data_IF_718260723777
#
_entry.id   IF_718260723777
#
_cell.length_a   1.000
_cell.length_b   1.000
_cell.length_c   1.000
_cell.angle_alpha   90.00
_cell.angle_beta   90.00
_cell.angle_gamma   90.00
#
_symmetry.space_group_name_H-M   'P 1'
#
loop_
_entity.id
_entity.type
_entity.pdbx_description
1 polymer ?
#
# COMPACT_ATOMS: atom_id res chain seq x y z
N UNK A 1 -21.11 20.31 37.28
CA UNK A 1 -21.20 20.49 35.65
C UNK A 1 -20.19 21.82 35.62
N UNK A 2 -18.85 21.52 34.77
CA UNK A 2 -18.02 22.38 34.52
C UNK A 2 -17.98 22.90 33.32
N UNK A 3 -18.15 24.49 32.73
CA UNK A 3 -18.13 24.95 31.51
C UNK A 3 -17.03 24.69 30.82
N UNK A 4 -17.13 24.25 30.02
CA UNK A 4 -15.55 24.13 28.84
C UNK A 4 -15.76 25.62 28.54
N UNK A 5 -14.01 26.11 29.10
CA UNK A 5 -14.06 27.08 28.77
C UNK A 5 -12.68 26.84 27.28
N UNK A 6 -13.63 27.52 26.32
CA UNK A 6 -13.13 27.44 25.17
C UNK A 6 -11.72 28.57 24.96
N UNK A 7 -10.50 28.12 25.02
CA UNK A 7 -9.44 28.55 24.95
C UNK A 7 -9.88 29.75 23.85
N UNK A 8 -9.51 30.65 23.66
CA UNK A 8 -9.53 31.85 23.04
C UNK A 8 -8.22 31.47 22.66
N UNK A 9 -8.13 32.00 20.88
CA UNK A 9 -6.57 31.29 20.25
C UNK A 9 -6.32 32.83 20.39
N UNK A 10 -4.93 32.29 20.80
CA UNK A 10 -3.92 33.77 20.82
C UNK A 10 -4.23 35.12 19.69
N UNK A 11 -4.07 36.15 19.99
CA UNK A 11 -4.42 37.31 18.97
C UNK A 11 -2.99 37.16 18.31
N UNK A 12 -2.91 37.17 16.58
CA UNK A 12 -1.86 37.47 16.05
C UNK A 12 -0.83 38.19 16.68
N UNK A 13 0.51 38.20 16.45
CA UNK A 13 1.09 39.24 16.27
C UNK A 13 1.13 40.37 15.62
N UNK A 14 1.09 41.88 15.78
CA UNK A 14 0.90 42.58 15.23
C UNK A 14 1.93 42.44 13.83
N UNK A 15 3.14 41.93 13.54
CA UNK A 15 4.16 41.46 12.59
C UNK A 15 3.16 40.72 11.93
N UNK A 16 2.61 39.63 11.79
CA UNK A 16 2.33 38.16 11.27
C UNK A 16 1.01 39.39 10.66
N UNK A 17 0.56 40.35 11.15
CA UNK A 17 -0.90 41.04 10.46
C UNK A 17 -0.27 42.26 9.46
N UNK A 18 1.01 42.36 9.90
CA UNK A 18 1.43 43.69 8.65
C UNK A 18 2.04 43.11 7.61
N UNK A 19 2.99 41.81 7.46
CA UNK A 19 3.15 40.86 6.88
C UNK A 19 1.80 40.46 5.81
N UNK A 20 0.51 40.15 6.31
CA UNK A 20 -0.05 39.36 5.58
C UNK A 20 -0.77 40.73 4.89
N UNK A 21 -0.88 41.81 5.30
CA UNK A 21 -1.26 43.03 4.40
C UNK A 21 -0.68 43.50 3.57
N UNK A 22 0.70 43.21 3.48
CA UNK A 22 1.41 43.74 2.31
C UNK A 22 1.97 42.60 1.39
N UNK A 23 1.16 41.36 1.69
CA UNK A 23 1.23 40.23 0.71
C UNK A 23 0.14 40.01 -0.24
N UNK A 24 -1.14 40.19 0.45
CA UNK A 24 -2.19 40.79 0.15
C UNK A 24 -2.50 42.04 -0.55
N UNK A 25 -2.07 43.21 -0.71
CA UNK A 25 -1.56 44.61 -1.77
C UNK A 25 -0.40 43.93 -2.86
N UNK A 26 0.40 43.16 -2.48
CA UNK A 26 1.37 42.64 -3.40
C UNK A 26 0.06 41.54 -4.52
N UNK A 27 -0.21 41.12 -4.18
CA UNK A 27 -1.66 39.93 -5.05
C UNK A 27 -2.01 40.81 -5.51
N UNK A 28 -3.03 41.90 -5.26
CA UNK A 28 -3.85 42.20 -5.65
C UNK A 28 -3.05 43.25 -7.00
N UNK A 29 -1.83 43.88 -6.88
CA UNK A 29 -1.33 44.68 -7.85
C UNK A 29 -0.68 43.81 -8.89
N UNK A 30 -0.31 42.26 -8.46
CA UNK A 30 -0.07 41.29 -9.73
C UNK A 30 -0.96 40.98 -10.62
N UNK A 31 -2.78 40.22 -9.42
CA UNK A 31 -3.89 40.39 -10.51
C UNK A 31 -4.27 41.86 -11.42
N UNK A 32 -4.18 42.74 -11.13
CA UNK A 32 -4.20 44.03 -12.00
C UNK A 32 -3.69 44.21 -12.84
N UNK A 33 -2.35 43.39 -12.86
CA UNK A 33 -1.12 43.87 -14.20
C UNK A 33 -1.66 42.55 -15.21
N UNK A 34 -2.81 41.60 -14.87
CA UNK A 34 -3.48 40.29 -15.85
C UNK A 34 -2.58 39.55 -15.07
N UNK A 35 -1.83 39.33 -13.89
CA UNK A 35 -1.57 37.67 -13.28
C UNK A 35 -2.67 36.96 -13.69
N UNK A 36 -2.33 35.75 -13.24
CA UNK A 36 -3.70 34.53 -12.70
C UNK A 36 -2.84 34.13 -11.84
N UNK A 37 -3.62 33.43 -10.72
CA UNK A 37 -3.20 32.92 -9.51
C UNK A 37 -3.74 31.28 -9.59
N UNK A 38 -3.04 30.63 -9.75
CA UNK A 38 -3.21 28.69 -9.38
C UNK A 38 -3.02 28.73 -7.74
N UNK A 39 -4.56 28.15 -7.37
CA UNK A 39 -4.63 28.00 -6.22
C UNK A 39 -4.27 26.47 -6.00
N UNK A 40 -2.81 25.92 -5.64
CA UNK A 40 -2.21 24.67 -5.22
C UNK A 40 -2.01 24.12 -3.95
N UNK A 41 -2.77 23.18 -3.32
CA UNK A 41 -2.78 22.47 -2.13
C UNK A 41 -3.72 21.81 -1.75
N UNK A 42 -3.39 20.66 -0.91
CA UNK A 42 -4.90 20.06 -0.05
C UNK A 42 -5.39 21.32 0.78
N UNK A 43 -6.53 21.07 0.74
CA UNK A 43 -7.18 21.82 2.02
C UNK A 43 -6.87 21.27 3.76
N UNK A 44 -6.30 21.54 4.41
CA UNK A 44 -6.41 20.74 5.94
C UNK A 44 -7.63 21.05 6.39
N UNK A 45 -7.78 19.75 6.48
CA UNK A 45 -9.51 19.16 7.55
C UNK A 45 -9.35 19.94 8.72
N UNK A 46 -10.28 20.23 9.22
CA UNK A 46 -10.93 21.04 10.15
C UNK A 46 -10.32 20.18 11.63
N UNK A 47 -10.15 19.10 11.39
CA UNK A 47 -10.47 17.92 12.55
C UNK A 47 -9.89 16.71 12.01
N UNK A 48 -8.92 15.80 12.74
CA UNK A 48 -8.81 14.42 12.69
C UNK A 48 -10.36 13.52 12.49
N UNK A 49 -10.48 13.25 11.23
CA UNK A 49 -11.92 12.27 10.92
C UNK A 49 -11.94 11.22 11.96
N UNK A 50 -13.06 10.86 12.72
CA UNK A 50 -13.29 9.94 13.91
C UNK A 50 -12.82 8.48 12.85
N UNK A 51 -12.07 7.93 13.52
CA UNK A 51 -11.71 6.51 13.15
C UNK A 51 -12.71 5.78 13.73
N UNK A 52 -13.55 5.00 13.36
CA UNK A 52 -14.48 4.01 13.28
C UNK A 52 -13.77 2.75 13.21
N UNK A 53 -13.87 1.82 14.21
CA UNK A 53 -13.42 0.53 13.82
C UNK A 53 -14.82 -0.52 13.94
N UNK A 54 -14.17 -1.07 12.65
CA UNK A 54 -15.64 -2.24 12.24
C UNK A 54 -15.04 -3.53 12.95
N UNK A 55 -15.95 -3.77 14.30
CA UNK A 55 -15.38 -5.24 14.79
C UNK A 55 -15.69 -6.50 13.47
N UNK A 56 -15.61 -6.61 12.69
CA UNK A 56 -16.12 -7.57 11.65
C UNK A 56 -14.83 -7.49 10.87
N UNK A 57 -14.65 -6.58 10.71
CA UNK A 57 -12.80 -6.70 9.41
C UNK A 57 -11.59 -6.65 10.54
N UNK A 58 -12.05 -5.79 11.39
CA UNK A 58 -10.79 -5.55 12.43
C UNK A 58 -10.11 -7.20 13.22
N UNK A 59 -8.49 -7.58 12.68
CA UNK A 59 -7.98 -8.61 13.31
C UNK A 59 -8.46 -9.29 14.42
N UNK A 60 -8.86 -8.05 15.59
CA UNK A 60 -8.74 -8.07 16.94
C UNK A 60 -10.33 -8.90 17.15
N UNK A 61 -11.08 -8.49 16.54
CA UNK A 61 -12.53 -9.17 16.72
C UNK A 61 -13.03 -9.94 15.79
N UNK A 62 -12.28 -10.06 14.85
CA UNK A 62 -13.00 -11.37 13.48
C UNK A 62 -13.28 -12.44 13.80
N UNK A 63 -12.18 -13.36 15.22
CA UNK A 63 -12.51 -14.61 15.14
C UNK A 63 -13.76 -14.83 16.21
N UNK A 64 -14.99 -13.52 16.08
CA UNK A 64 -15.99 -13.69 17.28
C UNK A 64 -17.23 -13.80 16.67
N UNK A 65 -17.06 -13.92 14.99
CA UNK A 65 -18.40 -13.36 14.22
C UNK A 65 -17.71 -14.47 12.95
N UNK A 66 -16.73 -15.62 12.87
CA UNK A 66 -16.22 -16.27 12.32
C UNK A 66 -17.17 -17.37 13.27
N UNK A 67 -18.22 -17.89 12.31
CA UNK A 67 -18.93 -19.12 11.96
C UNK A 67 -18.08 -20.60 11.40
N UNK A 68 -18.00 -21.46 12.47
CA UNK A 68 -17.46 -22.33 12.57
C UNK A 68 -18.39 -23.58 11.46
N UNK A 69 -17.39 -23.11 10.07
CA UNK A 69 -18.00 -24.41 8.75
C UNK A 69 -17.58 -25.25 9.34
N UNK A 70 -18.80 -26.57 9.33
CA UNK A 70 -18.75 -27.90 9.87
C UNK A 70 -17.47 -28.56 9.62
N UNK A 71 -16.73 -29.43 10.27
CA UNK A 71 -15.92 -30.22 10.50
C UNK A 71 -16.09 -31.41 9.69
N UNK A 72 -15.54 -31.27 8.60
CA UNK A 72 -15.67 -32.64 7.70
C UNK A 72 -14.68 -33.61 8.64
N UNK A 73 -15.25 -34.91 8.61
CA UNK A 73 -14.64 -35.93 9.49
C UNK A 73 -13.41 -36.45 8.83
N UNK A 74 -12.69 -36.49 9.57
CA UNK A 74 -11.69 -37.74 9.31
C UNK A 74 -11.16 -39.07 8.69
N UNK A 75 -11.18 -38.32 7.14
CA UNK A 75 -10.94 -39.72 6.41
C UNK A 75 -10.02 -40.95 7.06
N UNK A 76 -10.01 -42.29 6.84
CA UNK A 76 -9.60 -43.88 7.38
C UNK A 76 -8.27 -43.78 6.60
N UNK A 77 -6.64 -44.35 7.34
CA UNK A 77 -6.08 -44.22 6.41
C UNK A 77 -6.15 -45.49 5.67
N UNK A 78 -5.37 -45.92 4.75
CA UNK A 78 -5.60 -47.03 3.88
C UNK A 78 -3.91 -47.22 3.31
N UNK A 79 -3.55 -48.39 3.57
CA UNK A 79 -1.81 -48.73 3.62
C UNK A 79 -1.30 -48.27 2.06
N UNK A 80 -0.16 -48.25 2.41
CA UNK A 80 0.91 -48.03 1.00
C UNK A 80 1.20 -49.31 0.43
N UNK A 81 1.16 -49.49 -0.60
CA UNK A 81 1.99 -50.35 -1.39
C UNK A 81 2.61 -49.64 -2.16
N UNK A 82 4.03 -50.02 -2.19
CA UNK A 82 5.32 -49.37 -2.68
C UNK A 82 5.13 -50.41 -4.06
N UNK A 83 5.49 -49.88 -5.21
CA UNK A 83 5.77 -50.84 -6.32
C UNK A 83 6.65 -49.52 -7.49
N UNK A 84 7.72 -49.35 -7.37
CA UNK A 84 8.52 -48.82 -8.51
C UNK A 84 9.33 -50.17 -9.09
N UNK A 85 9.89 -50.37 -10.13
CA UNK A 85 9.81 -49.31 -11.41
C UNK A 85 9.42 -50.13 -12.74
N UNK A 86 9.44 -48.99 -14.45
CA UNK A 86 10.12 -49.37 -15.41
C UNK A 86 9.97 -48.01 -16.08
N UNK A 87 10.87 -47.69 -16.59
CA UNK A 87 11.10 -46.77 -17.88
C UNK A 87 10.17 -45.97 -18.58
N UNK A 88 9.87 -44.50 -18.34
CA UNK A 88 9.62 -44.05 -19.32
C UNK A 88 10.47 -43.08 -19.61
N UNK A 89 11.32 -42.17 -20.92
CA UNK A 89 12.19 -40.88 -21.05
C UNK A 89 11.27 -40.00 -20.60
N UNK A 90 12.00 -39.43 -19.23
CA UNK A 90 10.79 -38.25 -18.85
C UNK A 90 11.59 -37.47 -19.49
N UNK A 91 10.63 -36.85 -20.59
CA UNK A 91 10.68 -35.48 -21.10
C UNK A 91 10.35 -34.31 -19.39
N UNK A 92 11.19 -33.84 -19.92
CA UNK A 92 11.01 -32.26 -18.82
C UNK A 92 9.88 -31.95 -18.77
N UNK A 93 9.17 -32.19 -18.08
CA UNK A 93 8.05 -31.15 -17.56
C UNK A 93 8.54 -29.66 -17.45
N UNK A 94 7.70 -29.41 -18.14
CA UNK A 94 7.93 -27.72 -18.04
C UNK A 94 7.79 -27.02 -16.30
N UNK A 95 8.97 -27.16 -15.60
CA UNK A 95 8.77 -26.60 -14.21
C UNK A 95 8.44 -25.56 -14.33
N UNK A 96 7.16 -24.96 -14.42
CA UNK A 96 6.92 -23.72 -14.55
C UNK A 96 7.57 -22.89 -13.10
N UNK A 97 8.48 -21.86 -13.69
CA UNK A 97 9.44 -21.46 -13.11
C UNK A 97 8.95 -20.84 -11.31
N UNK A 98 9.16 -21.04 -10.58
CA UNK A 98 9.07 -20.17 -9.25
C UNK A 98 8.83 -18.88 -9.61
N UNK A 99 7.62 -17.97 -9.02
CA UNK A 99 7.41 -16.83 -9.54
C UNK A 99 8.84 -15.99 -8.96
N UNK A 100 9.73 -16.22 -8.19
CA UNK A 100 10.97 -15.48 -7.27
C UNK A 100 12.08 -15.88 -8.63
N UNK A 101 11.90 -17.38 -9.14
CA UNK A 101 12.98 -17.78 -10.51
C UNK A 101 13.06 -16.60 -11.79
N UNK A 102 11.46 -16.59 -11.79
CA UNK A 102 11.16 -15.95 -12.93
C UNK A 102 11.91 -13.96 -13.10
N UNK A 103 11.71 -13.35 -11.62
CA UNK A 103 11.60 -11.94 -11.10
C UNK A 103 13.22 -11.90 -10.97
N UNK A 104 14.19 -12.80 -10.36
CA UNK A 104 15.62 -13.28 -10.83
C UNK A 104 16.12 -12.95 -12.29
N UNK A 105 15.54 -14.09 -13.23
CA UNK A 105 15.53 -13.82 -14.53
C UNK A 105 15.17 -12.66 -15.01
N UNK A 106 14.42 -12.09 -15.19
CA UNK A 106 13.65 -10.80 -15.79
C UNK A 106 14.67 -9.50 -14.73
N UNK A 107 14.86 -9.78 -13.77
CA UNK A 107 16.00 -8.19 -12.73
C UNK A 107 17.82 -8.78 -13.49
N UNK A 108 18.35 -9.59 -14.04
CA UNK A 108 19.03 -9.78 -14.42
C UNK A 108 19.43 -9.22 -16.06
N UNK A 109 18.18 -9.73 -17.02
CA UNK A 109 17.76 -8.89 -18.11
C UNK A 109 17.78 -7.75 -17.90
N UNK A 110 17.88 -6.73 -17.37
CA UNK A 110 17.90 -5.33 -16.66
C UNK A 110 16.00 -5.15 -16.78
N UNK A 111 15.36 -5.28 -16.98
CA UNK A 111 13.79 -5.10 -16.72
C UNK A 111 13.19 -4.05 -15.36
N UNK A 112 12.74 -3.24 -15.87
CA UNK A 112 12.01 -2.04 -14.83
C UNK A 112 11.08 -3.25 -13.94
N UNK A 113 11.01 -2.85 -12.43
CA UNK A 113 10.34 -3.37 -11.49
C UNK A 113 8.82 -3.47 -11.76
N UNK A 114 8.36 -1.98 -12.56
CA UNK A 114 7.26 -1.80 -13.15
C UNK A 114 6.68 -2.69 -14.27
N UNK A 115 7.35 -3.37 -15.50
CA UNK A 115 7.29 -4.32 -16.45
C UNK A 115 7.31 -5.41 -15.73
N UNK A 116 7.80 -6.10 -14.49
CA UNK A 116 7.91 -7.30 -14.15
C UNK A 116 6.45 -7.66 -12.85
N UNK A 117 6.07 -6.13 -12.61
CA UNK A 117 5.00 -6.13 -11.91
C UNK A 117 3.80 -6.72 -12.65
N UNK A 118 3.59 -5.34 -13.60
CA UNK A 118 2.68 -5.70 -14.89
C UNK A 118 2.49 -7.42 -15.50
N UNK A 119 3.77 -8.05 -15.42
CA UNK A 119 3.90 -9.47 -16.59
C UNK A 119 2.99 -10.55 -15.59
N UNK A 120 3.28 -10.52 -14.02
CA UNK A 120 3.16 -11.35 -12.96
C UNK A 120 1.72 -10.60 -12.17
N UNK A 121 1.15 -9.60 -12.79
CA UNK A 121 -0.60 -9.32 -12.21
C UNK A 121 -0.04 -9.08 -10.45
N UNK A 122 0.95 -8.49 -10.34
CA UNK A 122 1.16 -8.35 -8.85
C UNK A 122 1.34 -6.78 -8.49
N UNK A 123 1.26 -6.31 -7.21
CA UNK A 123 1.40 -4.40 -7.28
C UNK A 123 2.84 -4.58 -7.11
N UNK A 124 3.28 -3.22 -7.60
CA UNK A 124 4.59 -2.70 -7.81
C UNK A 124 5.19 -2.80 -6.39
N UNK A 125 4.92 -2.51 -5.19
CA UNK A 125 4.94 -2.33 -3.90
C UNK A 125 5.83 -3.89 -3.42
N UNK A 126 4.76 -5.15 -4.13
CA UNK A 126 4.67 -6.24 -3.04
C UNK A 126 6.03 -6.98 -4.09
N UNK A 127 5.57 -6.64 -4.77
CA UNK A 127 7.44 -7.06 -5.73
C UNK A 127 8.76 -6.41 -5.49
N UNK A 128 8.59 -5.21 -4.96
CA UNK A 128 9.72 -5.01 -4.53
C UNK A 128 9.86 -5.27 -2.75
N UNK A 129 8.84 -5.58 -2.11
CA UNK A 129 9.37 -6.25 -0.99
C UNK A 129 9.67 -7.80 -1.43
N UNK A 130 9.19 -8.46 -1.88
CA UNK A 130 9.70 -9.98 -2.43
C UNK A 130 11.09 -9.78 -3.25
N UNK A 131 11.52 -8.76 -3.87
CA UNK A 131 12.93 -8.61 -4.12
C UNK A 131 13.40 -8.29 -2.69
N UNK A 132 13.13 -7.59 -1.78
CA UNK A 132 13.90 -7.09 -0.64
C UNK A 132 14.14 -8.68 0.28
N UNK A 133 13.27 -9.29 0.33
CA UNK A 133 13.23 -10.73 1.00
C UNK A 133 13.97 -12.12 0.24
N UNK A 134 14.32 -11.85 -1.19
CA UNK A 134 15.31 -12.89 -2.10
C UNK A 134 16.27 -11.80 -2.55
N UNK A 135 16.80 -11.34 -1.86
CA UNK A 135 18.46 -10.26 -1.76
C UNK A 135 18.29 -10.08 -3.85
N UNK A 136 17.02 -9.72 -4.20
CA UNK A 136 17.31 -9.27 -5.55
C UNK A 136 17.43 -8.00 -6.03
N UNK A 137 18.77 -7.31 -6.39
CA UNK A 137 18.87 -6.52 -6.89
C UNK A 137 18.01 -6.23 -8.34
N UNK A 138 17.01 -4.66 -8.39
CA UNK A 138 16.45 -4.75 -9.02
C UNK A 138 16.57 -3.16 -9.31
N UNK A 139 17.02 -2.80 -10.89
CA UNK A 139 17.62 -1.53 -11.52
C UNK A 139 16.53 -0.36 -11.13
N UNK A 140 16.55 0.74 -10.29
CA UNK A 140 16.49 1.70 -10.19
C UNK A 140 16.21 2.37 -10.98
N UNK A 141 15.11 3.03 -12.31
CA UNK A 141 15.31 3.87 -13.24
C UNK A 141 14.68 5.27 -13.02
#
# INVERSE_FOLDING_TARGET
MHARTLCALPARSPELEAESRRIAAATEAFLARGGEIEQVGAKMLDGPEPFVINPRRTPVYAHLFEQADATPAPAAPKPATAKQPVGRIAQPAPATPSPVALIRAWALLGRTPKEMAESLNIHEKDLRQLCRQHGIACRQR
#
